data_IF_991509245292
#
_entry.id   IF_991509245292
#
_cell.length_a   1.000
_cell.length_b   1.000
_cell.length_c   1.000
_cell.angle_alpha   90.00
_cell.angle_beta   90.00
_cell.angle_gamma   90.00
#
_symmetry.space_group_name_H-M   'P 1'
#
loop_
_entity.id
_entity.type
_entity.pdbx_description
1 polymer ?
#
# COMPACT_ATOMS: atom_id res chain seq x y z
N UNK A 1 -42.48 -10.06 3.63
CA UNK A 1 -41.34 -9.04 2.48
C UNK A 1 -40.23 -9.71 2.58
N UNK A 2 -40.18 -9.54 1.15
CA UNK A 2 -38.44 -10.05 0.89
C UNK A 2 -37.13 -9.09 1.36
N UNK A 3 -36.44 -9.87 1.94
CA UNK A 3 -35.27 -9.35 2.86
C UNK A 3 -34.59 -8.27 2.02
N UNK A 4 -34.25 -7.17 1.80
CA UNK A 4 -33.65 -6.54 1.00
C UNK A 4 -32.05 -6.76 1.30
N UNK A 5 -31.26 -7.18 0.90
CA UNK A 5 -30.12 -7.69 0.45
C UNK A 5 -29.47 -6.45 -0.67
N UNK A 6 -28.19 -6.50 -0.05
CA UNK A 6 -27.32 -5.40 -0.97
C UNK A 6 -27.32 -5.51 -2.13
N UNK A 7 -27.70 -4.56 -3.16
CA UNK A 7 -27.20 -4.60 -4.57
C UNK A 7 -26.30 -3.67 -4.77
N UNK A 8 -25.12 -3.20 -3.76
CA UNK A 8 -23.89 -2.37 -4.07
C UNK A 8 -22.88 -2.54 -5.15
N UNK A 9 -22.84 -2.33 -6.12
CA UNK A 9 -21.77 -2.31 -6.60
C UNK A 9 -20.92 -1.15 -7.09
N UNK A 10 -19.89 -0.84 -7.61
CA UNK A 10 -19.10 0.92 -7.60
C UNK A 10 -19.98 1.44 -8.85
N UNK A 11 -20.52 1.21 -9.92
CA UNK A 11 -21.14 1.16 -11.00
C UNK A 11 -22.35 2.38 -10.68
N UNK A 12 -22.79 2.20 -9.23
CA UNK A 12 -24.13 2.72 -8.77
C UNK A 12 -23.93 3.87 -8.76
N UNK A 13 -24.83 5.10 -8.47
CA UNK A 13 -25.04 6.48 -8.24
C UNK A 13 -24.17 6.45 -6.81
N UNK A 14 -23.67 7.57 -6.27
CA UNK A 14 -22.86 7.91 -5.20
C UNK A 14 -24.13 7.70 -3.46
N UNK A 15 -25.45 8.18 -3.90
CA UNK A 15 -26.52 7.88 -2.89
C UNK A 15 -26.64 6.36 -3.19
N UNK A 16 -27.06 5.73 -3.82
CA UNK A 16 -27.45 4.46 -3.91
C UNK A 16 -26.10 3.40 -3.36
N UNK A 17 -25.12 3.76 -3.65
CA UNK A 17 -24.48 2.98 -3.21
C UNK A 17 -23.71 3.44 -1.27
N UNK A 18 -24.17 4.70 -1.12
CA UNK A 18 -23.80 4.73 0.47
C UNK A 18 -25.27 3.92 1.21
N UNK A 19 -26.49 4.11 0.34
CA UNK A 19 -27.47 3.47 1.16
C UNK A 19 -27.61 1.66 1.22
N UNK A 20 -27.05 1.11 -0.12
CA UNK A 20 -26.48 -0.34 -0.34
C UNK A 20 -25.50 -0.79 0.73
N UNK A 21 -24.45 0.08 0.65
CA UNK A 21 -23.27 -0.28 1.46
C UNK A 21 -23.59 -0.29 3.01
N UNK A 22 -24.64 0.85 3.28
CA UNK A 22 -25.25 0.83 4.83
C UNK A 22 -26.18 -0.11 5.18
N UNK A 23 -26.79 -0.61 4.22
CA UNK A 23 -27.64 -1.65 4.24
C UNK A 23 -26.68 -3.55 4.55
N UNK A 24 -25.45 -3.59 3.43
CA UNK A 24 -25.01 -4.58 3.68
C UNK A 24 -24.24 -4.47 5.26
N UNK A 25 -23.69 -4.03 5.61
CA UNK A 25 -23.02 -3.58 7.17
C UNK A 25 -24.00 -4.00 7.68
N UNK A 26 -25.67 -3.88 7.76
CA UNK A 26 -26.07 -3.94 8.83
C UNK A 26 -26.38 -5.22 8.96
N UNK A 27 -27.08 -5.69 7.59
CA UNK A 27 -27.82 -6.71 7.31
C UNK A 27 -27.09 -8.18 6.61
N UNK A 28 -25.99 -8.06 6.22
CA UNK A 28 -25.66 -8.80 5.31
C UNK A 28 -25.03 -10.34 5.94
N UNK A 29 -24.26 -10.30 7.20
CA UNK A 29 -23.44 -11.68 7.69
C UNK A 29 -24.76 -12.15 8.94
N UNK A 30 -24.82 -13.46 8.68
CA UNK A 30 -25.39 -14.37 9.46
C UNK A 30 -25.66 -13.80 10.97
N UNK A 31 -26.43 -14.42 11.01
CA UNK A 31 -26.26 -15.08 13.23
C UNK A 31 -25.10 -15.80 13.56
N UNK A 32 -24.93 -15.86 14.66
CA UNK A 32 -24.10 -17.10 14.79
C UNK A 32 -22.31 -16.60 14.43
N UNK A 33 -22.44 -15.74 13.70
CA UNK A 33 -21.14 -15.91 13.47
C UNK A 33 -20.31 -14.35 13.96
N UNK A 34 -19.14 -14.73 15.00
CA UNK A 34 -18.43 -13.73 15.32
C UNK A 34 -17.63 -12.72 14.42
N UNK A 35 -18.15 -11.04 14.99
CA UNK A 35 -17.38 -10.41 14.53
C UNK A 35 -16.41 -10.20 13.66
N UNK A 36 -17.21 -9.98 12.48
CA UNK A 36 -16.08 -9.77 11.25
C UNK A 36 -15.36 -8.33 11.08
N UNK A 37 -13.94 -8.72 10.78
CA UNK A 37 -12.83 -7.32 10.63
C UNK A 37 -13.48 -6.89 9.56
N UNK A 38 -13.66 -5.46 9.75
CA UNK A 38 -13.89 -4.34 8.53
C UNK A 38 -13.16 -3.54 8.04
N UNK A 39 -12.48 -4.17 6.96
CA UNK A 39 -10.74 -3.84 6.42
C UNK A 39 -11.19 -2.15 5.73
N UNK A 40 -12.41 -1.88 5.20
CA UNK A 40 -13.00 -0.58 4.78
C UNK A 40 -13.33 0.55 5.26
N UNK A 41 -13.91 0.09 6.96
CA UNK A 41 -14.31 1.55 7.71
C UNK A 41 -13.92 1.17 8.90
N UNK A 42 -12.89 0.16 9.34
CA UNK A 42 -12.39 0.16 10.96
C UNK A 42 -10.79 -0.09 10.67
N UNK A 43 -10.16 -1.37 9.88
CA UNK A 43 -9.15 -1.54 10.16
C UNK A 43 -8.73 -1.85 9.17
N UNK A 44 -8.46 -1.03 8.10
CA UNK A 44 -7.78 -0.41 6.82
C UNK A 44 -6.54 -0.59 6.95
N UNK A 45 -5.88 -0.09 7.30
CA UNK A 45 -4.24 0.06 7.60
C UNK A 45 -3.58 -1.47 8.77
N UNK A 46 -4.55 -2.44 8.69
CA UNK A 46 -4.11 -3.51 9.91
C UNK A 46 -3.08 -4.19 9.00
N UNK A 47 -2.11 -4.53 9.50
CA UNK A 47 -0.58 -4.77 9.08
C UNK A 47 -0.19 -4.40 8.34
N UNK A 48 -0.23 -2.87 7.77
CA UNK A 48 0.24 -1.57 6.92
C UNK A 48 0.75 -0.89 8.10
N UNK A 49 0.46 -0.84 9.23
CA UNK A 49 1.52 0.24 10.18
C UNK A 49 1.61 -0.28 12.04
N UNK A 50 2.72 -0.09 12.13
CA UNK A 50 3.30 -0.53 13.20
C UNK A 50 2.46 0.23 15.03
N UNK A 51 2.57 -0.24 16.32
CA UNK A 51 1.96 0.45 17.11
C UNK A 51 2.04 2.17 17.28
N UNK A 52 2.63 2.64 16.69
CA UNK A 52 3.11 4.02 17.10
C UNK A 52 2.79 4.89 15.30
N UNK A 53 2.34 3.74 14.56
CA UNK A 53 1.60 4.19 13.48
C UNK A 53 2.41 4.46 12.25
N UNK A 54 3.40 4.45 12.28
CA UNK A 54 4.83 3.95 11.26
C UNK A 54 4.16 3.01 10.18
N UNK A 55 4.08 3.22 8.89
CA UNK A 55 4.26 2.35 8.08
C UNK A 55 4.97 1.07 7.90
N UNK A 56 4.59 0.07 7.09
CA UNK A 56 5.73 -1.40 7.15
C UNK A 56 5.71 -1.53 5.74
N UNK A 57 6.54 -2.32 5.48
CA UNK A 57 6.44 -3.83 4.54
C UNK A 57 7.13 -4.24 5.03
N UNK A 58 6.31 -5.73 4.80
CA UNK A 58 6.87 -7.63 5.10
C UNK A 58 8.20 -7.29 4.86
N UNK A 59 9.21 -8.08 6.06
CA UNK A 59 10.38 -8.98 5.45
C UNK A 59 10.26 -10.02 4.56
N UNK A 60 10.85 -10.00 3.68
CA UNK A 60 10.86 -11.03 2.54
C UNK A 60 11.51 -12.69 3.34
N UNK A 61 12.21 -12.38 4.33
CA UNK A 61 13.09 -13.65 4.81
C UNK A 61 11.76 -13.87 5.86
N UNK A 62 10.77 -13.63 6.19
CA UNK A 62 9.75 -13.81 7.07
C UNK A 62 8.53 -14.56 6.62
N UNK A 63 8.45 -14.27 4.98
CA UNK A 63 7.39 -15.22 4.39
C UNK A 63 7.75 -16.71 4.31
N UNK A 64 6.81 -17.35 4.34
CA UNK A 64 6.50 -18.91 4.04
C UNK A 64 5.26 -19.20 2.74
N UNK A 65 5.92 -20.20 1.59
CA UNK A 65 4.77 -20.97 0.88
C UNK A 65 3.78 -21.63 1.68
N UNK A 66 2.72 -20.83 1.36
CA UNK A 66 1.14 -21.92 1.18
C UNK A 66 1.73 -22.84 0.51
N UNK A 67 2.16 -24.10 0.71
CA UNK A 67 1.46 -25.43 -0.06
C UNK A 67 0.43 -25.60 -0.53
N UNK A 68 0.16 -24.93 -2.19
CA UNK A 68 -0.80 -24.81 -3.35
C UNK A 68 -0.44 -26.41 -4.00
N UNK A 69 -1.60 -26.79 -4.37
CA UNK A 69 -1.14 -27.75 -5.50
C UNK A 69 -1.76 -27.26 -7.22
N UNK A 70 -0.95 -26.05 -7.08
CA UNK A 70 -1.09 -25.25 -8.38
C UNK A 70 0.35 -24.32 -9.16
N UNK A 71 0.19 -23.43 -9.79
CA UNK A 71 1.82 -23.34 -10.45
C UNK A 71 1.96 -21.88 -9.86
N UNK A 72 1.47 -20.88 -9.03
CA UNK A 72 1.37 -20.04 -8.38
C UNK A 72 2.24 -20.32 -7.01
N UNK A 73 3.02 -19.51 -6.20
CA UNK A 73 3.97 -19.76 -5.28
C UNK A 73 3.39 -18.52 -4.27
N UNK A 74 1.81 -18.60 -3.69
CA UNK A 74 2.02 -18.19 -2.20
C UNK A 74 2.51 -18.39 -1.58
N UNK A 75 2.66 -17.17 -1.14
CA UNK A 75 3.15 -16.59 0.54
C UNK A 75 2.95 -15.37 1.29
N UNK A 76 3.07 -16.32 2.37
CA UNK A 76 2.71 -15.25 4.16
C UNK A 76 3.13 -15.61 4.82
N UNK A 77 3.14 -14.54 5.96
CA UNK A 77 4.31 -14.71 7.00
C UNK A 77 4.49 -16.30 7.70
N UNK A 78 5.38 -16.62 7.97
CA UNK A 78 5.58 -17.89 8.44
C UNK A 78 4.61 -18.61 9.51
N UNK A 79 4.30 -17.75 10.57
CA UNK A 79 3.04 -18.43 11.44
C UNK A 79 2.07 -18.64 10.89
N UNK A 80 1.48 -17.55 9.63
CA UNK A 80 -0.12 -17.44 9.10
C UNK A 80 -0.01 -18.59 8.43
N UNK A 81 0.88 -18.83 7.64
CA UNK A 81 1.58 -20.41 6.67
C UNK A 81 1.24 -21.50 8.02
N UNK A 82 1.30 -21.79 8.67
CA UNK A 82 1.43 -22.29 9.80
C UNK A 82 -0.06 -22.62 10.08
N UNK A 83 -0.63 -21.46 10.79
CA UNK A 83 -2.08 -21.50 10.99
C UNK A 83 -3.20 -21.61 9.95
N UNK A 84 -2.79 -21.33 8.45
CA UNK A 84 -3.53 -22.05 7.60
C UNK A 84 -3.88 -23.30 6.94
N UNK A 85 -2.24 -23.93 7.24
CA UNK A 85 -2.34 -25.34 6.61
C UNK A 85 -3.12 -26.08 7.52
N UNK A 86 -3.24 -25.97 9.07
CA UNK A 86 -3.78 -26.51 10.11
C UNK A 86 -5.26 -26.42 10.10
N UNK A 87 -5.72 -25.20 9.71
CA UNK A 87 -7.20 -24.87 9.72
C UNK A 87 -7.96 -25.93 8.42
N UNK A 88 -6.79 -25.42 7.38
CA UNK A 88 -7.27 -26.55 6.33
C UNK A 88 -7.65 -27.94 6.52
N UNK A 89 -6.64 -28.66 7.15
CA UNK A 89 -6.61 -30.15 7.92
C UNK A 89 -7.70 -30.04 8.51
N UNK A 90 -8.16 -29.19 9.64
CA UNK A 90 -9.05 -29.54 10.32
C UNK A 90 -10.15 -29.34 9.29
N UNK A 91 -10.56 -28.47 8.55
CA UNK A 91 -12.02 -28.17 7.61
C UNK A 91 -11.88 -29.30 6.49
N UNK A 92 -10.78 -29.36 6.05
CA UNK A 92 -11.14 -31.09 5.17
C UNK A 92 -11.16 -31.65 5.60
N UNK A 93 -10.87 -32.65 7.05
CA UNK A 93 -11.42 -33.54 8.06
C UNK A 93 -12.72 -33.71 8.17
N UNK A 94 -13.17 -32.65 8.94
CA UNK A 94 -14.49 -32.00 8.65
C UNK A 94 -15.49 -32.27 7.58
N UNK A 95 -15.73 -32.02 6.99
CA UNK A 95 -15.93 -32.53 5.19
C UNK A 95 -15.75 -33.70 4.60
N UNK A 96 -14.43 -34.34 5.24
CA UNK A 96 -14.69 -36.36 5.24
C UNK A 96 -15.52 -36.66 5.54
N UNK A 97 -15.79 -36.08 6.93
CA UNK A 97 -16.65 -36.89 8.30
C UNK A 97 -18.33 -36.69 8.30
N UNK A 98 -18.31 -35.81 6.97
CA UNK A 98 -20.15 -35.44 6.96
C UNK A 98 -20.14 -34.56 8.09
N UNK A 99 -19.62 -33.75 8.72
CA UNK A 99 -19.50 -32.45 9.63
C UNK A 99 -19.98 -31.13 8.88
N UNK A 100 -20.11 -31.13 7.71
CA UNK A 100 -20.58 -30.17 6.44
C UNK A 100 -21.62 -30.48 6.19
N UNK A 101 -22.75 -28.98 6.26
CA UNK A 101 -24.36 -29.59 5.77
C UNK A 101 -24.35 -29.30 4.04
N UNK A 102 -24.08 -30.49 3.48
CA UNK A 102 -23.99 -30.36 1.85
C UNK A 102 -25.71 -29.75 1.84
N UNK A 103 -25.68 -28.67 1.01
CA UNK A 103 -27.51 -28.75 0.61
C UNK A 103 -28.43 -30.00 0.26
N UNK A 104 -28.62 -30.50 1.43
CA UNK A 104 -29.94 -31.42 1.59
C UNK A 104 -30.79 -31.13 2.20
N UNK A 105 -32.53 -30.14 1.71
CA UNK A 105 -33.40 -29.99 2.60
C UNK A 105 -33.93 -31.32 2.77
N UNK A 106 -34.32 -31.35 4.14
CA UNK A 106 -34.43 -32.68 4.75
C UNK A 106 -35.55 -33.31 4.33
N UNK A 107 -34.83 -34.81 3.47
CA UNK A 107 -35.73 -36.04 2.55
C UNK A 107 -35.24 -36.35 1.42
N UNK A 108 -33.60 -37.17 1.64
CA UNK A 108 -33.48 -37.68 0.52
C UNK A 108 -32.46 -38.53 0.60
N UNK A 109 -32.99 -39.68 1.21
CA UNK A 109 -32.10 -40.88 1.08
C UNK A 109 -31.84 -41.10 -0.46
N UNK A 110 -30.18 -41.35 -0.81
CA UNK A 110 -29.92 -41.27 -1.90
C UNK A 110 -29.23 -40.36 -3.25
N UNK A 111 -29.36 -38.91 -2.23
CA UNK A 111 -28.15 -38.11 -2.96
C UNK A 111 -26.84 -38.50 -2.86
N UNK A 112 -25.68 -38.11 -3.58
CA UNK A 112 -24.40 -38.03 -3.82
C UNK A 112 -23.87 -37.20 -2.41
N UNK A 113 -22.78 -37.25 -1.47
CA UNK A 113 -22.04 -36.73 -1.13
C UNK A 113 -21.93 -35.13 -1.42
N UNK A 114 -22.71 -34.40 -1.37
CA UNK A 114 -22.62 -33.17 -2.22
C UNK A 114 -21.14 -32.26 -1.50
N UNK A 115 -19.61 -32.16 -2.52
CA UNK A 115 -18.98 -31.99 -1.63
C UNK A 115 -19.32 -29.95 -1.02
N UNK A 116 -18.57 -30.05 -0.08
CA UNK A 116 -18.33 -28.55 0.88
C UNK A 116 -18.68 -27.09 -0.73
N UNK A 117 -19.55 -26.40 -0.74
CA UNK A 117 -18.97 -25.45 -1.64
C UNK A 117 -17.42 -24.57 -1.02
N UNK A 118 -18.00 -23.68 -0.27
CA UNK A 118 -16.39 -22.99 0.62
C UNK A 118 -15.45 -24.13 0.42
N UNK A 119 -14.37 -24.40 -0.55
CA UNK A 119 -13.39 -24.92 -1.03
C UNK A 119 -11.90 -24.13 -0.05
N UNK A 120 -11.18 -24.60 0.86
CA UNK A 120 -10.26 -23.85 1.71
C UNK A 120 -8.89 -24.09 0.74
N UNK A 121 -8.79 -23.55 -0.71
CA UNK A 121 -7.71 -23.30 -1.37
C UNK A 121 -7.32 -22.06 -1.64
N UNK A 122 -6.20 -21.47 -1.18
CA UNK A 122 -5.46 -19.91 -1.31
C UNK A 122 -5.57 -20.14 -2.67
N UNK A 123 -5.95 -18.65 -3.06
CA UNK A 123 -5.96 -18.09 -4.40
C UNK A 123 -5.19 -16.86 -4.77
N UNK A 124 -5.54 -15.56 -3.47
CA UNK A 124 -4.34 -14.22 -3.40
C UNK A 124 -3.63 -14.88 -1.85
N UNK A 125 -2.53 -14.15 -2.06
CA UNK A 125 -1.85 -13.96 -0.38
C UNK A 125 -1.01 -12.84 -0.80
N UNK A 126 0.40 -12.89 0.23
CA UNK A 126 0.92 -11.46 -0.03
C UNK A 126 1.34 -10.83 -1.81
N UNK A 127 1.68 -9.54 -1.28
CA UNK A 127 1.84 -8.99 -3.05
C UNK A 127 3.43 -8.62 -2.68
N UNK A 128 4.22 -8.16 -3.45
CA UNK A 128 5.59 -7.38 -3.03
C UNK A 128 5.09 -6.19 -3.52
N UNK A 129 4.98 -4.97 -1.86
CA UNK A 129 4.39 -3.45 -2.19
C UNK A 129 5.74 -2.72 -3.16
N UNK A 130 6.87 -3.54 -3.58
CA UNK A 130 8.26 -2.59 -3.68
C UNK A 130 7.20 -2.49 -5.07
N UNK A 131 6.93 -3.87 -5.87
CA UNK A 131 6.42 -3.98 -7.42
C UNK A 131 5.17 -3.12 -7.55
N UNK A 132 4.27 -3.11 -6.39
CA UNK A 132 3.35 -2.16 -6.59
C UNK A 132 3.44 -0.69 -6.61
N UNK A 133 4.62 -0.05 -5.82
CA UNK A 133 4.79 1.08 -5.42
C UNK A 133 5.42 1.49 -6.90
N UNK A 134 6.58 0.61 -7.37
CA UNK A 134 7.02 0.63 -9.20
C UNK A 134 6.36 1.42 -10.04
N UNK A 135 5.15 0.48 -10.06
CA UNK A 135 3.97 0.48 -11.13
C UNK A 135 3.10 1.69 -10.70
N UNK A 136 3.05 2.42 -9.29
CA UNK A 136 2.15 3.71 -9.35
C UNK A 136 3.19 4.63 -9.69
N UNK A 137 4.10 4.49 -9.42
CA UNK A 137 5.11 5.89 -9.76
C UNK A 137 5.25 5.81 -11.29
N UNK A 138 5.32 4.63 -11.79
CA UNK A 138 5.52 4.70 -13.50
C UNK A 138 4.33 5.65 -13.87
N UNK A 139 2.88 5.57 -13.52
CA UNK A 139 1.58 6.12 -13.21
C UNK A 139 2.06 7.49 -13.16
N UNK A 140 2.62 7.58 -12.10
CA UNK A 140 2.81 9.33 -11.90
C UNK A 140 3.72 10.07 -12.89
N UNK A 141 4.90 9.45 -13.26
CA UNK A 141 5.85 9.29 -14.10
C UNK A 141 4.70 9.78 -15.98
N UNK A 142 4.04 8.62 -16.42
CA UNK A 142 3.51 8.60 -17.40
C UNK A 142 2.35 10.02 -17.55
N UNK A 143 2.09 10.14 -17.02
CA UNK A 143 0.81 11.43 -16.19
C UNK A 143 2.13 12.98 -16.71
N UNK A 144 2.81 13.26 -15.73
CA UNK A 144 3.90 14.03 -15.68
C UNK A 144 4.18 14.58 -17.17
N UNK A 145 4.92 13.23 -17.31
CA UNK A 145 5.89 13.28 -18.83
C UNK A 145 4.46 14.38 -19.95
N UNK A 146 3.41 13.44 -19.78
CA UNK A 146 2.11 13.80 -20.45
C UNK A 146 1.90 15.08 -20.65
N UNK A 147 1.98 15.65 -19.13
CA UNK A 147 0.80 17.28 -19.03
C UNK A 147 1.96 18.29 -18.47
N UNK A 148 3.18 17.97 -18.28
CA UNK A 148 4.10 18.49 -17.63
C UNK A 148 5.71 18.96 -18.70
N UNK A 149 6.29 17.82 -18.51
CA UNK A 149 7.47 17.76 -19.27
C UNK A 149 7.36 17.93 -21.09
N UNK A 150 6.46 17.45 -21.48
CA UNK A 150 6.13 17.26 -22.97
C UNK A 150 5.95 18.76 -23.18
N UNK A 151 5.32 19.77 -22.52
CA UNK A 151 4.45 21.01 -22.68
C UNK A 151 6.24 21.69 -22.73
N UNK A 152 6.96 21.81 -22.02
CA UNK A 152 8.32 21.76 -21.50
C UNK A 152 9.83 21.24 -21.90
N UNK A 153 9.75 21.26 -22.63
CA UNK A 153 10.59 19.96 -23.30
C UNK A 153 11.99 20.56 -23.79
N UNK A 154 11.88 22.01 -24.02
CA UNK A 154 12.68 22.93 -24.60
C UNK A 154 14.01 22.88 -23.51
N UNK A 155 12.78 23.48 -22.14
CA UNK A 155 13.33 24.15 -20.47
C UNK A 155 14.30 22.86 -20.19
N UNK A 156 13.90 21.70 -20.33
CA UNK A 156 14.60 20.28 -19.76
C UNK A 156 15.96 19.81 -20.10
N UNK A 157 16.98 21.01 -20.52
CA UNK A 157 18.53 20.74 -21.64
C UNK A 157 19.11 19.99 -20.69
N UNK A 158 18.96 19.33 -19.38
CA UNK A 158 19.99 18.39 -18.44
C UNK A 158 19.06 18.26 -16.96
N UNK A 159 19.77 17.16 -16.73
CA UNK A 159 18.98 16.91 -15.08
C UNK A 159 19.21 17.94 -14.22
N UNK A 160 19.98 18.96 -14.48
CA UNK A 160 19.98 20.27 -13.76
C UNK A 160 18.74 21.06 -14.19
N UNK A 161 18.27 20.97 -14.96
CA UNK A 161 16.86 21.64 -15.21
C UNK A 161 15.84 20.96 -15.10
N UNK A 162 16.08 19.45 -15.19
CA UNK A 162 14.75 18.74 -14.56
C UNK A 162 14.75 18.40 -13.41
N UNK A 163 15.64 18.24 -12.19
CA UNK A 163 15.53 18.14 -10.81
C UNK A 163 14.25 18.85 -10.24
N UNK A 164 14.57 20.54 -10.31
CA UNK A 164 13.73 21.28 -10.21
C UNK A 164 12.37 21.35 -10.46
N UNK A 165 12.29 20.95 -11.60
CA UNK A 165 11.17 20.62 -12.45
C UNK A 165 10.24 20.16 -11.84
N UNK A 166 11.10 18.25 -11.87
CA UNK A 166 10.60 17.51 -11.13
C UNK A 166 9.83 17.84 -9.51
N UNK A 167 10.85 18.11 -8.54
CA UNK A 167 10.40 18.87 -7.13
C UNK A 167 8.95 19.24 -7.40
N UNK A 168 8.88 20.57 -8.12
CA UNK A 168 8.17 21.44 -8.22
C UNK A 168 6.70 20.70 -8.73
N UNK A 169 7.04 19.97 -9.55
CA UNK A 169 5.65 18.69 -10.03
C UNK A 169 4.88 17.65 -8.64
N UNK A 170 6.11 17.35 -8.33
CA UNK A 170 5.44 16.49 -6.98
C UNK A 170 5.00 17.52 -5.66
N UNK A 171 5.64 18.42 -5.77
CA UNK A 171 4.44 19.63 -4.63
C UNK A 171 3.08 20.03 -5.10
N UNK A 172 3.04 20.09 -6.58
CA UNK A 172 1.58 19.97 -7.41
C UNK A 172 0.81 18.96 -7.68
N UNK A 173 1.11 17.61 -7.32
CA UNK A 173 0.36 16.46 -7.16
C UNK A 173 0.24 16.25 -5.39
N UNK A 174 1.11 15.85 -5.02
CA UNK A 174 1.63 15.36 -3.74
C UNK A 174 0.37 14.76 -2.90
N UNK A 175 -0.67 16.42 -2.87
CA UNK A 175 -1.79 16.17 -1.70
C UNK A 175 -2.91 15.06 -2.05
N UNK A 176 -2.35 14.80 -3.63
CA UNK A 176 -4.00 13.97 -4.04
C UNK A 176 -2.90 12.47 -4.42
N UNK A 177 -1.63 12.61 -4.98
CA UNK A 177 -1.08 11.57 -4.97
C UNK A 177 0.22 11.29 -4.40
N UNK A 178 -0.41 10.13 -3.34
CA UNK A 178 1.07 9.45 -2.73
C UNK A 178 1.97 8.81 -3.55
N UNK A 179 3.19 10.25 -3.02
CA UNK A 179 4.34 9.98 -4.16
C UNK A 179 5.58 8.98 -2.86
N UNK A 180 6.10 9.51 -1.94
CA UNK A 180 6.63 8.18 -1.07
C UNK A 180 5.94 6.82 -0.59
N UNK A 181 6.87 5.88 -0.74
CA UNK A 181 6.46 4.87 -0.38
C UNK A 181 5.60 4.38 0.78
N UNK A 182 5.90 5.58 2.48
CA UNK A 182 5.03 5.44 3.20
C UNK A 182 3.78 6.10 3.18
N UNK A 183 3.48 6.60 2.16
CA UNK A 183 1.87 6.98 1.86
C UNK A 183 1.32 6.46 0.89
N UNK A 184 2.34 5.44 -0.03
CA UNK A 184 1.44 4.69 -0.38
C UNK A 184 0.75 3.47 0.03
N UNK A 185 1.78 2.96 0.59
CA UNK A 185 1.25 2.07 1.63
C UNK A 185 0.06 2.46 2.59
N UNK A 186 -0.56 3.43 3.06
CA UNK A 186 -1.39 4.05 3.93
C UNK A 186 -2.04 4.12 3.34
N UNK A 187 -2.26 4.50 1.79
CA UNK A 187 -3.45 5.00 1.05
C UNK A 187 -4.48 3.77 0.40
N UNK A 188 -5.50 4.21 -0.16
CA UNK A 188 -6.02 3.07 -0.89
C UNK A 188 -5.85 2.72 -1.96
N UNK A 189 -4.81 3.19 -2.65
CA UNK A 189 -3.83 2.86 -3.78
C UNK A 189 -3.20 1.17 -3.64
N UNK A 190 -2.92 0.73 -2.10
CA UNK A 190 -2.02 -0.13 -1.85
C UNK A 190 -2.90 -1.10 -1.17
N UNK A 191 -3.14 -2.95 -1.66
CA UNK A 191 -3.59 -3.70 -1.14
C UNK A 191 -3.71 -3.96 0.73
N UNK A 192 -4.41 -4.49 1.03
CA UNK A 192 -3.99 -5.01 2.62
C UNK A 192 -3.31 -6.50 2.55
N UNK A 193 -3.47 -6.79 1.33
CA UNK A 193 -2.43 -8.04 1.30
C UNK A 193 -1.01 -7.84 1.20
N UNK A 194 -0.18 -6.58 1.11
CA UNK A 194 0.70 -6.35 1.31
C UNK A 194 1.63 -6.71 2.82
N UNK A 195 0.05 -7.06 3.85
CA UNK A 195 0.75 -7.20 4.96
C UNK A 195 1.80 -8.43 5.43
N UNK A 196 1.67 -9.63 4.31
CA UNK A 196 1.38 -11.02 4.42
C UNK A 196 0.76 -11.62 5.58
N UNK A 197 -0.34 -10.96 6.16
CA UNK A 197 -1.10 -11.43 7.41
C UNK A 197 -2.57 -11.85 6.79
N UNK A 198 -2.70 -12.40 5.67
CA UNK A 198 -4.02 -12.18 4.63
C UNK A 198 -3.72 -13.40 3.48
N UNK A 199 -4.55 -13.98 3.92
CA UNK A 199 -4.96 -15.17 2.51
C UNK A 199 -6.62 -15.12 1.77
N UNK A 200 -6.39 -14.88 0.70
CA UNK A 200 -8.01 -14.90 0.15
C UNK A 200 -8.21 -16.40 -0.55
N UNK A 201 -9.74 -17.17 -0.38
CA UNK A 201 -10.09 -18.51 -0.52
C UNK A 201 -10.53 -18.05 -2.43
N UNK A 202 -10.83 -16.94 -2.75
CA UNK A 202 -11.68 -16.45 -4.06
C UNK A 202 -11.25 -15.17 -4.54
N UNK A 203 -10.97 -14.96 -5.48
CA UNK A 203 -11.04 -13.98 -6.40
C UNK A 203 -11.72 -13.41 -7.14
N UNK A 204 -13.21 -13.33 -7.04
CA UNK A 204 -14.12 -12.38 -7.30
C UNK A 204 -14.12 -11.20 -6.50
N UNK A 205 -14.71 -10.09 -7.01
CA UNK A 205 -14.27 -8.82 -6.48
C UNK A 205 -15.19 -8.07 -5.28
N UNK A 206 -14.16 -7.28 -4.57
CA UNK A 206 -13.99 -7.02 -3.47
C UNK A 206 -15.60 -5.64 -3.05
N UNK A 207 -15.95 -5.13 -4.47
CA UNK A 207 -17.18 -4.36 -4.78
C UNK A 207 -18.48 -4.92 -5.03
N UNK A 208 -18.43 -5.80 -5.20
CA UNK A 208 -19.60 -6.58 -5.94
C UNK A 208 -20.56 -7.05 -4.63
N UNK A 209 -21.54 -6.60 -3.89
CA UNK A 209 -22.43 -7.01 -2.78
C UNK A 209 -23.09 -8.17 -2.96
N UNK A 210 -23.68 -8.51 -4.06
CA UNK A 210 -24.50 -9.82 -4.71
C UNK A 210 -23.88 -10.91 -4.97
N UNK A 211 -22.42 -10.72 -5.27
CA UNK A 211 -21.79 -12.09 -5.23
C UNK A 211 -20.76 -12.27 -4.29
N UNK A 212 -20.88 -11.36 -3.37
CA UNK A 212 -20.28 -12.06 -1.77
C UNK A 212 -21.51 -12.66 -1.35
N UNK A 213 -22.73 -12.28 -1.27
CA UNK A 213 -23.62 -12.87 -0.52
C UNK A 213 -24.16 -13.92 -0.93
N UNK A 214 -24.42 -14.24 -2.24
CA UNK A 214 -24.96 -15.10 -2.98
C UNK A 214 -23.87 -16.43 -2.82
N UNK A 215 -22.48 -16.55 -3.10
CA UNK A 215 -21.37 -17.27 -3.22
C UNK A 215 -20.95 -17.79 -1.61
N UNK A 216 -20.70 -16.11 -1.06
CA UNK A 216 -20.39 -16.79 0.04
C UNK A 216 -20.95 -16.88 1.74
N UNK A 217 -21.63 -15.82 1.85
CA UNK A 217 -22.70 -15.15 3.13
C UNK A 217 -24.24 -16.25 3.38
N UNK A 218 -24.47 -16.66 1.90
CA UNK A 218 -25.68 -18.00 2.02
C UNK A 218 -25.39 -19.34 1.92
N UNK A 219 -24.21 -19.68 1.96
CA UNK A 219 -23.97 -20.79 2.54
C UNK A 219 -24.10 -21.57 3.84
N UNK A 220 -24.86 -22.34 3.90
CA UNK A 220 -24.79 -22.70 4.87
C UNK A 220 -23.83 -23.51 6.01
N UNK A 221 -22.61 -23.48 5.46
CA UNK A 221 -21.28 -23.53 6.17
C UNK A 221 -20.99 -22.39 6.28
N UNK A 222 -20.85 -21.38 6.12
CA UNK A 222 -20.31 -20.33 6.43
C UNK A 222 -20.18 -19.71 7.82
N UNK A 223 -21.21 -19.98 8.41
CA UNK A 223 -20.94 -19.72 10.06
C UNK A 223 -19.83 -20.73 10.49
N UNK A 224 -19.79 -22.07 9.95
CA UNK A 224 -19.09 -23.35 10.79
C UNK A 224 -17.31 -22.71 9.67
N UNK A 225 -17.37 -22.45 8.47
CA UNK A 225 -16.12 -21.76 8.26
C UNK A 225 -15.88 -20.71 8.97
N UNK A 226 -16.19 -19.74 9.12
CA UNK A 226 -15.86 -18.59 9.99
C UNK A 226 -15.02 -18.93 11.26
N UNK A 227 -16.49 -19.74 11.95
CA UNK A 227 -16.11 -20.25 13.01
C UNK A 227 -14.82 -20.91 13.76
N UNK A 228 -14.68 -21.79 12.29
CA UNK A 228 -13.75 -22.71 12.23
C UNK A 228 -12.19 -22.01 12.33
N UNK A 229 -12.21 -21.43 11.10
CA UNK A 229 -11.09 -19.84 10.96
C UNK A 229 -10.64 -19.37 12.63
N UNK A 230 -11.55 -19.01 13.51
CA UNK A 230 -10.95 -18.57 14.89
C UNK A 230 -10.06 -19.69 15.58
N UNK A 231 -10.55 -21.25 15.67
CA UNK A 231 -10.09 -21.70 15.84
C UNK A 231 -8.27 -21.81 15.76
N UNK A 232 -8.11 -21.30 14.69
CA UNK A 232 -6.77 -21.17 14.06
C UNK A 232 -6.29 -19.83 14.32
N UNK A 233 -6.57 -18.99 15.23
CA UNK A 233 -6.60 -17.90 15.17
C UNK A 233 -6.92 -16.53 14.11
N UNK A 234 -7.83 -16.97 13.11
CA UNK A 234 -7.92 -16.51 11.94
C UNK A 234 -9.57 -15.42 12.23
N UNK A 235 -9.61 -14.36 11.84
CA UNK A 235 -11.35 -13.41 11.72
C UNK A 235 -11.45 -13.66 9.89
N UNK A 236 -12.60 -13.45 9.90
CA UNK A 236 -13.04 -13.28 8.18
C UNK A 236 -13.26 -11.64 7.88
N UNK A 237 -12.96 -11.02 6.49
CA UNK A 237 -13.00 -10.12 6.33
C UNK A 237 -14.58 -9.79 6.04
N UNK A 238 -15.19 -8.25 6.78
CA UNK A 238 -16.32 -8.01 6.42
C UNK A 238 -16.54 -8.25 4.95
N UNK A 239 -15.87 -7.19 3.90
CA UNK A 239 -16.01 -7.02 2.60
C UNK A 239 -15.60 -7.74 1.71
N UNK A 240 -15.29 -8.75 2.20
CA UNK A 240 -14.57 -10.09 1.46
C UNK A 240 -14.72 -11.08 2.25
N UNK A 241 -15.55 -12.02 2.44
CA UNK A 241 -15.54 -13.07 3.26
C UNK A 241 -15.09 -14.09 2.95
N UNK A 242 -14.66 -14.83 2.11
CA UNK A 242 -13.66 -15.40 1.49
C UNK A 242 -12.16 -15.35 1.92
N UNK A 243 -12.00 -14.00 2.75
CA UNK A 243 -10.70 -13.67 3.46
C UNK A 243 -10.20 -13.99 4.76
N UNK A 244 -9.14 -14.95 4.57
CA UNK A 244 -8.67 -14.58 6.48
C UNK A 244 -7.75 -13.97 6.55
N UNK A 245 -7.67 -13.36 7.36
CA UNK A 245 -7.22 -11.80 8.37
C UNK A 245 -6.39 -12.72 9.40
N UNK A 246 -5.35 -12.93 9.72
CA UNK A 246 -4.02 -13.27 10.98
C UNK A 246 -4.52 -12.65 12.22
N UNK A 247 -5.49 -13.13 12.86
CA UNK A 247 -5.39 -11.72 14.41
C UNK A 247 -4.05 -11.94 15.28
N UNK A 248 -3.00 -11.41 14.93
CA UNK A 248 -1.97 -11.70 15.58
C UNK A 248 -2.44 -11.07 16.94
N UNK A 249 -2.97 -10.95 17.92
CA UNK A 249 -3.59 -10.58 19.49
C UNK A 249 -4.63 -11.97 19.17
N UNK A 250 -4.76 -12.59 18.88
CA UNK A 250 -5.62 -13.75 19.32
C UNK A 250 -4.11 -14.70 19.99
N UNK A 251 -4.78 -15.24 21.17
CA UNK A 251 -4.34 -16.48 21.73
C UNK A 251 -3.93 -17.45 21.00
N UNK A 252 -4.34 -18.18 20.38
CA UNK A 252 -4.18 -19.05 19.02
C UNK A 252 -3.06 -18.79 18.43
N UNK A 253 -3.32 -17.77 17.34
CA UNK A 253 -2.29 -17.26 16.59
C UNK A 253 -0.71 -17.14 17.51
N UNK A 254 -1.38 -16.65 18.74
CA UNK A 254 0.23 -16.48 19.14
C UNK A 254 1.01 -17.51 19.45
N UNK A 255 0.50 -19.06 19.56
CA UNK A 255 1.14 -19.90 19.72
C UNK A 255 1.64 -20.24 18.44
N UNK A 256 0.82 -20.22 17.32
CA UNK A 256 2.06 -19.80 15.93
C UNK A 256 3.16 -18.88 15.82
N UNK A 257 2.97 -17.75 16.43
CA UNK A 257 3.79 -17.08 16.00
C UNK A 257 5.42 -17.03 16.76
N UNK A 258 4.83 -17.45 18.52
CA UNK A 258 5.86 -17.95 19.37
C UNK A 258 6.50 -19.03 18.69
N UNK A 259 6.59 -19.73 17.65
CA UNK A 259 7.80 -20.97 17.10
C UNK A 259 8.45 -20.61 16.86
N UNK A 260 8.45 -18.95 15.83
CA UNK A 260 9.60 -18.01 15.37
C UNK A 260 9.79 -17.02 15.96
N UNK A 261 10.04 -16.74 17.66
CA UNK A 261 10.30 -15.88 18.47
C UNK A 261 9.43 -14.67 18.26
N UNK A 262 7.84 -14.57 17.68
CA UNK A 262 7.40 -13.81 17.55
C UNK A 262 6.18 -14.01 18.61
N UNK A 263 5.81 -12.06 19.13
CA UNK A 263 4.79 -12.03 20.13
C UNK A 263 3.70 -10.74 19.58
N UNK A 264 3.12 -10.92 20.62
CA UNK A 264 2.10 -9.78 20.06
C UNK A 264 2.80 -8.13 20.23
N UNK A 265 3.49 -8.38 21.21
CA UNK A 265 4.64 -6.72 21.32
C UNK A 265 5.44 -6.26 19.97
N UNK A 266 6.55 -7.83 20.18
CA UNK A 266 7.67 -7.89 18.64
C UNK A 266 7.25 -7.94 17.28
N UNK A 267 6.10 -7.97 16.92
CA UNK A 267 5.60 -8.96 15.39
C UNK A 267 5.98 -7.57 14.37
N UNK A 268 5.30 -6.77 14.62
CA UNK A 268 5.90 -5.61 14.12
C UNK A 268 7.24 -5.13 13.79
N UNK A 269 8.22 -5.41 14.82
CA UNK A 269 9.61 -5.00 14.86
C UNK A 269 10.37 -6.85 14.18
N UNK A 270 9.97 -7.53 14.33
CA UNK A 270 10.41 -8.54 13.83
C UNK A 270 10.10 -9.01 12.24
N UNK A 271 9.02 -8.30 11.74
CA UNK A 271 8.10 -9.48 10.71
C UNK A 271 8.30 -8.42 9.56
N UNK A 272 8.86 -7.51 10.04
CA UNK A 272 8.84 -5.45 9.06
C UNK A 272 9.39 -5.41 8.77
N UNK A 273 9.57 -3.94 8.17
CA UNK A 273 10.75 -2.73 8.20
C UNK A 273 9.81 -1.36 8.15
N UNK A 274 10.33 -0.13 8.45
CA UNK A 274 9.50 0.91 8.12
C UNK A 274 10.33 1.72 6.86
N UNK A 275 8.97 2.04 6.73
CA UNK A 275 8.83 2.07 5.18
C UNK A 275 9.76 4.04 5.18
N UNK A 276 9.66 4.39 5.89
CA UNK A 276 10.05 5.96 5.85
C UNK A 276 11.87 6.39 5.63
N UNK A 277 12.27 5.16 6.41
CA UNK A 277 13.69 4.64 5.88
C UNK A 277 14.34 4.76 4.75
N UNK A 278 13.23 4.29 4.15
CA UNK A 278 13.50 3.99 2.45
C UNK A 278 13.30 4.80 1.58
N UNK A 279 12.61 5.98 2.05
CA UNK A 279 11.58 7.22 1.20
C UNK A 279 12.85 7.64 0.22
N UNK A 280 13.57 8.37 1.03
CA UNK A 280 14.44 9.22 0.71
C UNK A 280 15.21 8.75 -0.71
N UNK A 281 15.94 7.67 -0.50
CA UNK A 281 16.87 6.89 -1.71
C UNK A 281 16.01 6.26 -2.52
N UNK A 282 14.58 6.11 -2.58
CA UNK A 282 13.74 6.15 -3.41
C UNK A 282 13.22 6.97 -4.38
N UNK A 283 13.00 7.94 -4.19
CA UNK A 283 12.22 9.45 -4.10
C UNK A 283 13.93 10.03 -5.27
N UNK A 284 15.07 9.95 -4.57
CA UNK A 284 16.27 10.05 -5.53
C UNK A 284 16.53 9.74 -6.40
N UNK A 285 16.00 7.96 -6.52
CA UNK A 285 16.25 6.72 -7.85
C UNK A 285 15.42 7.28 -8.85
N UNK A 286 14.13 7.66 -8.31
CA UNK A 286 13.03 7.94 -8.91
C UNK A 286 13.27 9.14 -10.01
N UNK A 287 14.11 10.23 -9.07
CA UNK A 287 14.44 11.37 -10.12
C UNK A 287 15.19 10.97 -11.47
N UNK A 288 16.17 10.46 -11.12
CA UNK A 288 17.31 9.95 -12.18
C UNK A 288 16.47 9.33 -12.95
N UNK A 289 16.01 8.29 -12.24
CA UNK A 289 15.33 7.52 -13.35
C UNK A 289 14.40 7.93 -14.52
N UNK A 290 14.08 8.85 -14.01
CA UNK A 290 12.74 9.67 -14.63
C UNK A 290 12.81 10.76 -15.55
N UNK A 291 14.38 11.38 -15.29
CA UNK A 291 15.01 12.14 -16.09
C UNK A 291 16.00 11.11 -17.77
N UNK A 292 16.29 10.08 -17.23
CA UNK A 292 17.52 9.16 -17.59
C UNK A 292 15.94 8.70 -19.01
N UNK A 293 14.68 8.07 -18.69
CA UNK A 293 13.86 8.10 -18.97
C UNK A 293 13.17 9.25 -20.14
N UNK A 294 13.00 10.30 -19.70
CA UNK A 294 12.54 11.95 -20.24
C UNK A 294 13.81 11.95 -21.31
N UNK A 295 15.05 12.13 -21.16
CA UNK A 295 15.95 12.02 -22.09
C UNK A 295 16.63 10.98 -23.03
N UNK A 296 15.91 9.85 -22.92
CA UNK A 296 16.06 8.63 -24.19
C UNK A 296 15.23 9.03 -24.82
N UNK A 297 13.62 9.22 -24.63
CA UNK A 297 12.77 9.01 -25.52
C UNK A 297 12.70 10.50 -26.28
N UNK A 298 13.77 11.81 -25.87
CA UNK A 298 13.47 13.07 -26.07
C UNK A 298 15.21 13.35 -26.17
N UNK A 299 15.84 12.84 -26.95
CA UNK A 299 17.22 12.96 -26.68
C UNK A 299 17.78 14.82 -27.42
N UNK A 300 17.20 14.91 -28.31
CA UNK A 300 17.72 15.90 -28.88
C UNK A 300 17.14 17.51 -28.01
N UNK A 301 17.56 18.80 -27.84
CA UNK A 301 17.24 20.38 -27.95
C UNK A 301 17.57 21.13 -28.56
N UNK A 302 16.98 22.29 -28.47
CA UNK A 302 17.23 23.03 -29.37
C UNK A 302 17.85 24.77 -28.14
N UNK A 303 19.19 24.49 -28.89
CA UNK A 303 19.99 25.60 -28.11
C UNK A 303 20.66 26.94 -28.91
N UNK A 304 19.59 28.06 -28.56
CA UNK A 304 19.94 29.43 -28.91
C UNK A 304 20.67 29.73 -28.67
N UNK A 305 21.45 29.84 -29.87
CA UNK A 305 23.45 30.78 -29.65
C UNK A 305 23.17 32.12 -30.23
N UNK A 306 23.65 33.15 -29.22
CA UNK A 306 23.61 34.53 -29.80
C UNK A 306 25.08 34.25 -30.56
N UNK A 307 25.30 34.71 -32.28
CA UNK A 307 26.37 35.41 -32.63
C UNK A 307 26.87 36.76 -32.73
N UNK A 308 27.68 37.22 -31.89
CA UNK A 308 28.12 38.51 -32.51
C UNK A 308 28.01 39.54 -31.23
N UNK A 309 28.05 38.83 -29.71
CA UNK A 309 28.02 39.81 -28.62
C UNK A 309 29.25 40.38 -28.48
N UNK A 310 30.19 41.54 -28.67
CA UNK A 310 30.97 42.24 -28.03
C UNK A 310 30.34 42.49 -26.67
N UNK A 311 31.53 42.17 -25.73
CA UNK A 311 31.15 42.86 -24.42
C UNK A 311 31.67 44.64 -24.70
N UNK A 312 30.58 45.11 -24.90
CA UNK A 312 30.83 46.15 -24.39
C UNK A 312 30.21 46.93 -22.90
N UNK A 313 31.08 47.50 -22.38
CA UNK A 313 30.62 48.04 -21.14
C UNK A 313 29.65 48.86 -21.38
N UNK A 314 28.63 48.44 -20.49
CA UNK A 314 27.46 49.20 -19.30
C UNK A 314 26.41 49.90 -20.84
N UNK A 315 25.27 49.68 -21.09
CA UNK A 315 24.61 50.44 -21.63
C UNK A 315 24.58 50.61 -23.69
N UNK A 316 24.35 49.59 -23.82
CA UNK A 316 23.43 48.57 -25.34
C UNK A 316 23.78 47.20 -25.32
N UNK A 317 22.84 46.77 -25.49
CA UNK A 317 22.83 45.06 -26.03
C UNK A 317 22.45 45.97 -27.40
N UNK A 318 23.22 45.21 -28.17
CA UNK A 318 22.74 45.33 -29.85
C UNK A 318 22.05 43.96 -29.78
N UNK A 319 20.93 43.72 -30.66
CA UNK A 319 20.34 43.21 -31.62
C UNK A 319 21.37 41.95 -32.31
N UNK A 320 21.48 41.15 -31.51
CA UNK A 320 22.50 39.40 -32.10
C UNK A 320 21.99 38.86 -32.91
N UNK A 321 22.00 38.22 -33.98
CA UNK A 321 21.30 37.09 -34.35
C UNK A 321 21.23 35.73 -33.83
N UNK A 322 20.04 35.53 -33.56
CA UNK A 322 20.06 34.18 -32.43
C UNK A 322 19.84 33.17 -33.75
N UNK A 323 21.16 32.17 -33.98
CA UNK A 323 21.34 31.06 -34.36
C UNK A 323 21.06 30.12 -34.17
N UNK A 324 19.95 28.73 -34.27
CA UNK A 324 19.57 27.86 -33.80
C UNK A 324 20.62 26.48 -34.07
N UNK A 325 21.03 25.74 -32.53
CA UNK A 325 21.97 24.74 -32.49
C UNK A 325 21.14 23.76 -32.37
N UNK A 326 21.40 22.12 -32.60
CA UNK A 326 20.65 21.00 -32.22
C UNK A 326 21.65 20.41 -31.29
N UNK A 327 21.79 20.23 -29.77
CA UNK A 327 22.05 19.84 -28.86
C UNK A 327 21.44 18.50 -28.36
N UNK A 328 22.60 17.90 -27.80
CA UNK A 328 21.98 16.10 -27.24
C UNK A 328 21.48 16.75 -25.46
N UNK A 329 20.82 16.29 -25.07
CA UNK A 329 20.44 16.13 -23.12
C UNK A 329 21.82 16.05 -22.82
N UNK A 330 22.20 16.86 -22.50
CA UNK A 330 23.44 16.18 -21.15
C UNK A 330 23.03 15.40 -20.43
N UNK A 331 23.48 14.55 -19.92
CA UNK A 331 22.85 13.59 -18.77
C UNK A 331 24.34 13.38 -17.77
N UNK A 332 24.24 13.04 -16.50
CA UNK A 332 25.43 12.52 -15.73
C UNK A 332 24.93 11.36 -15.39
N UNK A 333 26.29 10.50 -15.14
CA UNK A 333 26.62 9.02 -14.11
C UNK A 333 25.61 9.30 -13.49
N UNK A 334 25.28 8.31 -12.75
CA UNK A 334 24.54 7.90 -11.47
C UNK A 334 25.66 8.77 -10.01
N UNK A 335 26.92 8.40 -10.40
CA UNK A 335 27.74 9.23 -9.26
C UNK A 335 27.74 10.27 -9.35
N UNK A 336 28.12 11.43 -10.69
CA UNK A 336 27.81 12.67 -10.74
C UNK A 336 27.01 12.99 -10.35
N UNK A 337 25.44 12.35 -10.86
CA UNK A 337 24.18 13.12 -9.93
C UNK A 337 24.14 13.08 -8.45
N UNK A 338 24.47 11.80 -7.74
CA UNK A 338 24.20 11.57 -6.40
C UNK A 338 25.28 12.47 -5.67
N UNK A 339 26.83 13.03 -6.57
CA UNK A 339 26.93 14.25 -6.48
C UNK A 339 26.46 15.63 -5.90
N UNK A 340 25.93 15.93 -7.39
CA UNK A 340 25.20 17.25 -7.34
C UNK A 340 24.17 17.54 -6.62
N UNK A 341 23.45 16.38 -6.33
CA UNK A 341 22.52 16.82 -5.49
C UNK A 341 22.19 15.35 -4.71
N UNK A 342 23.30 16.08 -3.66
CA UNK A 342 23.25 15.05 -2.22
C UNK A 342 22.26 14.87 -1.05
N UNK A 343 22.34 13.86 -0.56
CA UNK A 343 21.42 13.51 0.52
C UNK A 343 20.72 14.88 1.60
N UNK A 344 21.45 15.65 1.54
CA UNK A 344 21.24 17.10 2.36
C UNK A 344 19.95 17.75 1.78
N UNK A 345 20.19 18.18 -0.08
CA UNK A 345 19.37 18.47 -0.47
C UNK A 345 17.97 17.91 -0.53
N UNK A 346 18.24 16.65 -0.58
CA UNK A 346 16.87 15.51 -1.00
C UNK A 346 16.03 15.34 0.45
N UNK A 347 16.50 15.84 1.95
CA UNK A 347 16.23 15.55 2.92
C UNK A 347 14.99 16.38 3.33
N UNK A 348 15.58 17.66 2.17
CA UNK A 348 14.81 18.95 2.77
C UNK A 348 13.17 19.00 1.74
N UNK A 349 13.45 18.33 0.25
CA UNK A 349 12.84 17.84 -0.70
C UNK A 349 11.79 17.12 0.38
N UNK A 350 12.41 15.57 0.99
CA UNK A 350 11.67 15.02 1.28
C UNK A 350 10.63 15.48 2.50
N UNK A 351 11.28 16.30 3.64
CA UNK A 351 10.17 17.06 4.88
C UNK A 351 9.04 17.43 4.01
N UNK A 352 9.13 18.36 3.12
CA UNK A 352 8.00 19.34 2.40
C UNK A 352 6.99 18.36 1.76
N UNK A 353 8.07 17.29 0.85
CA UNK A 353 6.65 16.30 0.55
C UNK A 353 5.97 15.65 1.59
N UNK A 354 6.55 15.10 2.47
CA UNK A 354 5.82 14.37 3.57
C UNK A 354 4.93 15.41 3.89
N UNK A 355 4.79 16.32 4.61
CA UNK A 355 3.68 17.45 4.88
C UNK A 355 3.32 17.61 4.21
N UNK A 356 2.96 17.60 2.64
CA UNK A 356 2.20 18.05 1.51
C UNK A 356 1.53 16.57 1.17
N UNK A 357 1.80 15.69 1.46
CA UNK A 357 1.21 14.69 1.17
C UNK A 357 0.16 14.03 2.79
N UNK A 358 0.23 14.75 3.51
CA UNK A 358 -0.17 14.23 4.82
C UNK A 358 -1.44 15.85 5.49
N UNK A 359 -1.22 16.47 4.00
CA UNK A 359 -2.00 17.69 4.14
C UNK A 359 -2.02 18.62 5.41
N UNK A 360 -0.69 18.79 6.21
CA UNK A 360 -0.06 19.19 7.16
C UNK A 360 -0.38 20.92 7.11
N UNK A 361 -0.89 21.88 7.93
CA UNK A 361 -1.28 23.70 7.40
C UNK A 361 -0.12 23.57 8.00
N UNK A 362 1.08 23.42 7.43
CA UNK A 362 2.25 24.15 8.21
C UNK A 362 2.55 25.55 7.47
N UNK A 363 3.18 26.64 7.87
CA UNK A 363 3.43 27.62 7.55
C UNK A 363 4.80 27.48 6.31
N UNK A 364 5.40 27.96 5.78
CA UNK A 364 6.50 28.54 5.34
C UNK A 364 7.35 28.50 6.03
N UNK A 365 7.40 28.73 7.59
CA UNK A 365 8.44 29.31 8.61
C UNK A 365 8.64 27.39 9.03
N UNK A 366 7.11 27.15 9.49
CA UNK A 366 7.57 25.42 9.81
C UNK A 366 7.77 24.56 8.85
N UNK A 367 7.26 24.91 7.94
CA UNK A 367 8.07 23.77 6.66
C UNK A 367 9.90 24.17 7.06
N UNK A 368 10.34 25.25 7.09
CA UNK A 368 11.85 25.65 6.78
C UNK A 368 12.40 25.37 8.06
N UNK A 369 11.78 25.38 9.23
CA UNK A 369 12.16 24.99 10.43
C UNK A 369 12.61 23.61 10.62
N UNK A 370 11.37 22.50 10.34
CA UNK A 370 11.64 21.34 9.94
C UNK A 370 12.70 20.85 9.02
N UNK A 371 13.22 21.26 7.71
CA UNK A 371 13.76 21.14 7.00
C UNK A 371 14.98 21.17 7.44
N UNK A 372 15.17 21.94 8.47
CA UNK A 372 16.61 22.70 8.37
C UNK A 372 17.04 21.86 9.39
N UNK A 373 16.06 21.58 10.13
CA UNK A 373 16.27 20.78 11.33
C UNK A 373 16.82 19.26 10.97
N UNK A 374 16.13 18.74 10.27
CA UNK A 374 15.96 17.65 9.43
C UNK A 374 17.85 17.47 8.98
N UNK A 375 18.07 18.44 8.72
CA UNK A 375 19.15 18.20 7.51
C UNK A 375 20.58 18.59 8.26
N UNK A 376 20.48 19.36 10.19
CA UNK A 376 21.56 19.30 10.56
C UNK A 376 21.66 17.86 11.71
N UNK A 377 20.51 17.34 11.92
CA UNK A 377 20.35 15.82 12.45
C UNK A 377 20.94 15.19 11.45
N UNK A 378 20.96 15.00 10.16
CA UNK A 378 21.76 14.35 8.67
C UNK A 378 23.20 14.60 9.07
N UNK A 379 23.63 15.98 8.87
CA UNK A 379 25.21 16.63 9.17
C UNK A 379 25.46 16.16 10.87
N UNK A 380 24.93 16.19 11.30
CA UNK A 380 25.61 16.48 12.78
C UNK A 380 25.48 14.64 13.80
N UNK A 381 24.60 13.92 13.43
CA UNK A 381 24.31 12.63 14.28
C UNK A 381 23.94 11.29 12.78
N UNK A 382 22.90 11.23 12.34
CA UNK A 382 22.89 10.14 11.43
C UNK A 382 22.04 10.29 10.03
N UNK A 383 22.08 10.01 9.17
CA UNK A 383 21.02 8.94 8.04
C UNK A 383 19.35 8.85 8.51
N UNK A 384 19.45 7.81 9.17
CA UNK A 384 18.24 7.35 10.07
C UNK A 384 17.18 7.78 10.98
N UNK A 385 18.27 8.87 12.19
CA UNK A 385 17.92 9.90 12.69
C UNK A 385 17.11 10.57 12.38
N UNK A 386 17.82 11.27 10.80
CA UNK A 386 16.58 12.42 10.12
C UNK A 386 15.87 12.12 9.94
N UNK A 387 15.51 10.91 9.33
CA UNK A 387 14.58 10.10 8.78
C UNK A 387 13.16 10.01 9.77
N UNK A 388 13.92 9.62 11.00
CA UNK A 388 13.05 9.35 12.07
C UNK A 388 12.48 10.51 12.45
N UNK A 389 13.15 11.86 12.42
CA UNK A 389 12.73 12.89 12.87
C UNK A 389 11.79 13.31 11.92
N UNK A 390 11.80 13.56 10.43
CA UNK A 390 11.14 13.67 9.55
C UNK A 390 9.51 12.61 9.81
N UNK A 391 9.79 11.74 9.98
CA UNK A 391 8.69 10.83 10.01
C UNK A 391 7.77 11.27 11.19
N UNK A 392 8.03 11.69 12.38
CA UNK A 392 7.70 11.69 13.45
C UNK A 392 6.92 13.35 13.80
N UNK A 393 7.54 14.10 12.39
CA UNK A 393 6.90 15.02 12.22
C UNK A 393 5.75 15.27 11.37
N UNK A 394 5.59 13.96 10.50
CA UNK A 394 4.63 14.30 9.14
C UNK A 394 3.80 12.76 9.31
N UNK A 395 3.87 12.35 10.40
CA UNK A 395 3.18 10.80 10.29
C UNK A 395 1.55 11.10 10.94
N UNK A 396 1.02 10.13 10.60
CA UNK A 396 -0.44 10.03 10.30
C UNK A 396 -0.96 9.58 11.26
N UNK A 397 -1.99 9.93 11.95
CA UNK A 397 -2.08 9.25 13.22
C UNK A 397 -4.05 9.28 12.76
N UNK A 398 -3.83 7.64 11.86
CA UNK A 398 -4.97 7.35 11.70
C UNK A 398 -6.12 6.71 12.46
N UNK A 399 -5.15 6.22 14.04
CA UNK A 399 -6.16 5.84 14.55
C UNK A 399 -5.83 6.24 15.80
N UNK A 400 -7.29 6.44 16.60
CA UNK A 400 -6.53 6.63 18.25
C UNK A 400 -5.68 6.25 18.56
N UNK A 401 -4.95 6.47 19.92
CA UNK A 401 -3.92 5.45 20.28
C UNK A 401 -4.63 4.66 21.19
N UNK A 402 -6.02 4.91 21.75
CA UNK A 402 -6.56 3.41 22.47
C UNK A 402 -6.42 2.47 21.32
N UNK A 403 -6.83 2.91 20.15
CA UNK A 403 -7.12 1.83 19.24
C UNK A 403 -6.19 0.50 18.97
N UNK A 404 -5.24 0.96 19.17
CA UNK A 404 -4.11 -0.29 19.75
C UNK A 404 -3.70 -0.90 20.91
N UNK A 405 -4.21 -0.22 21.60
CA UNK A 405 -4.33 -0.70 23.26
C UNK A 405 -5.54 -1.39 23.69
N UNK A 406 -6.26 -1.92 23.12
CA UNK A 406 -7.56 -3.27 23.06
C UNK A 406 -6.67 -4.38 23.99
N UNK A 407 -6.36 -4.44 25.06
CA UNK A 407 -6.70 -5.00 25.84
C UNK A 407 -7.72 -5.66 25.77
N UNK A 408 -8.41 -7.10 26.11
CA UNK A 408 -9.60 -7.54 26.12
C UNK A 408 -10.18 -7.26 27.28
N UNK A 409 -10.76 -6.16 27.54
CA UNK A 409 -11.80 -6.03 28.44
C UNK A 409 -13.14 -6.15 27.94
N UNK A 410 -13.42 -7.51 27.64
CA UNK A 410 -14.63 -7.97 28.05
C UNK A 410 -14.78 -9.59 27.95
N UNK A 411 -14.55 -10.38 29.32
CA UNK A 411 -14.44 -11.33 29.96
C UNK A 411 -15.06 -10.61 31.22
N UNK A 412 -16.48 -10.17 30.84
CA UNK A 412 -17.72 -10.39 32.18
C UNK A 412 -18.30 -11.04 31.81
#
# INVERSE_FOLDING_TARGET
MAEETSIANNDLSTGALFYYRKLYKIRAYPDGVARPADLWYDKNLYGKINRIQDALVVDPARLKILKSSGDKELQVLDFVADAFRDFRKFYMKKAASGGLSGLGGKGTAGLERVRPSIKIKPKRAWVDPQILYHNHMKRVYDKSASLVFSKRQEEITSIDAFVPMFVNTLETVSSRTPISLTSFITSKYCTPLVSGLMIELDEQSHDADPAKYRSWLKDPNYEFYANAARLYGFVVDKNAPWRLIADVFSSTMLNYMQKYGTTKYNCFNTCYYSTHLSDLRKLRSYAYDFYTAFAGANPTVVIPTVRGAKVATVSTVEAGITETTFGFRAGLSLEEYYDAYDTGFWVGVYARLRAQEMELNWDESTLRHVSTRARKIYKYVDFYSAMDYINDKTKGYYYPETFLRQQPEEER
#
